data_IF_430609582264
#
_entry.id   IF_430609582264
#
_cell.length_a   1.000
_cell.length_b   1.000
_cell.length_c   1.000
_cell.angle_alpha   90.00
_cell.angle_beta   90.00
_cell.angle_gamma   90.00
#
_symmetry.space_group_name_H-M   'P 1'
#
loop_
_entity.id
_entity.type
_entity.pdbx_description
1 polymer ?
#
# COMPACT_ATOMS: atom_id res chain seq x y z
N UNK A 1 63.95 17.96 7.90
CA UNK A 1 63.69 16.69 8.62
C UNK A 1 62.72 16.70 9.46
N UNK A 2 62.69 17.30 10.58
CA UNK A 2 61.33 16.92 11.31
C UNK A 2 59.78 17.41 11.29
N UNK A 3 59.83 18.38 10.20
CA UNK A 3 58.37 18.94 9.01
C UNK A 3 58.18 17.20 8.47
N UNK A 4 59.29 16.98 7.63
CA UNK A 4 58.63 15.75 6.93
C UNK A 4 58.46 14.52 7.76
N UNK A 5 58.74 13.95 8.86
CA UNK A 5 58.33 13.00 9.50
C UNK A 5 56.94 13.66 10.21
N UNK A 6 56.99 15.08 10.79
CA UNK A 6 55.32 15.07 10.98
C UNK A 6 54.12 15.27 10.04
N UNK A 7 54.46 15.20 8.58
CA UNK A 7 53.58 15.29 7.80
C UNK A 7 53.49 13.65 7.31
N UNK A 8 54.72 12.48 7.07
CA UNK A 8 54.46 11.18 7.22
C UNK A 8 53.53 10.80 8.69
N UNK A 9 53.65 10.80 9.66
CA UNK A 9 53.60 10.42 11.13
C UNK A 9 51.56 10.91 10.66
N UNK A 10 50.97 11.87 10.25
CA UNK A 10 50.03 12.53 9.89
C UNK A 10 49.11 11.75 9.08
N UNK A 11 49.83 11.44 7.65
CA UNK A 11 49.46 10.16 6.79
C UNK A 11 49.59 8.65 7.15
N UNK A 12 49.76 8.22 8.41
CA UNK A 12 49.34 7.05 8.85
C UNK A 12 48.46 7.39 9.49
N UNK A 13 47.55 7.98 10.03
CA UNK A 13 46.75 8.14 11.09
C UNK A 13 45.34 7.84 10.05
N UNK A 14 45.35 7.98 8.33
CA UNK A 14 44.17 8.04 8.00
C UNK A 14 43.99 6.60 7.56
N UNK A 15 44.69 5.79 7.77
CA UNK A 15 44.65 4.35 6.97
C UNK A 15 44.12 3.53 8.24
N UNK A 16 43.92 3.86 9.69
CA UNK A 16 42.92 2.79 10.39
C UNK A 16 42.02 2.55 9.39
N UNK A 17 41.97 0.88 8.47
CA UNK A 17 40.83 0.87 7.84
C UNK A 17 40.12 0.09 9.47
N UNK A 18 38.71 0.93 9.64
CA UNK A 18 38.13 0.40 10.28
C UNK A 18 37.36 -0.83 9.54
N UNK A 19 37.77 -2.02 10.56
CA UNK A 19 37.49 -3.37 10.18
C UNK A 19 36.18 -3.42 10.73
N UNK A 20 35.05 -3.72 9.64
CA UNK A 20 33.80 -3.61 9.83
C UNK A 20 33.52 -5.54 9.62
N UNK A 21 32.75 -5.90 10.27
CA UNK A 21 32.07 -7.14 9.72
C UNK A 21 31.65 -7.54 8.17
N UNK A 22 32.64 -8.26 7.30
CA UNK A 22 32.29 -7.79 5.88
C UNK A 22 31.70 -9.45 5.40
N UNK A 23 30.55 -9.30 4.68
CA UNK A 23 29.31 -10.30 3.82
C UNK A 23 28.62 -9.50 3.11
N UNK A 24 28.46 -10.38 1.97
CA UNK A 24 28.88 -9.85 0.38
C UNK A 24 27.01 -9.24 0.23
N UNK A 25 26.35 -10.07 0.84
CA UNK A 25 24.71 -10.14 0.69
C UNK A 25 23.89 -9.17 2.31
N UNK A 26 24.44 -7.87 2.36
CA UNK A 26 23.85 -6.86 3.12
C UNK A 26 21.89 -6.82 3.24
N UNK A 27 21.83 -6.69 4.57
CA UNK A 27 20.24 -6.60 3.97
C UNK A 27 19.89 -5.37 3.40
N UNK A 28 19.05 -5.43 2.51
CA UNK A 28 18.56 -4.44 1.47
C UNK A 28 17.17 -4.73 1.00
N UNK A 29 16.34 -3.42 0.92
CA UNK A 29 14.51 -4.12 1.32
C UNK A 29 14.79 -3.95 -0.37
N UNK A 30 13.79 -4.64 -1.21
CA UNK A 30 13.03 -4.23 -2.39
C UNK A 30 11.61 -4.42 -2.10
N UNK A 31 10.80 -3.42 -2.59
CA UNK A 31 9.75 -3.62 -2.87
C UNK A 31 8.92 -3.46 -4.06
N UNK A 32 7.32 -3.78 -4.23
CA UNK A 32 6.77 -4.44 -5.30
C UNK A 32 5.48 -3.94 -5.04
N UNK A 33 4.65 -3.23 -6.14
CA UNK A 33 2.87 -3.50 -6.01
C UNK A 33 2.24 -4.53 -5.60
N UNK A 34 1.45 -4.98 -5.25
CA UNK A 34 0.78 -6.34 -5.21
C UNK A 34 -0.83 -5.92 -5.17
N UNK A 35 -1.43 -6.79 -6.62
CA UNK A 35 -2.93 -6.01 -7.29
C UNK A 35 -2.52 -4.90 -8.00
N UNK A 36 -3.40 -4.44 -8.34
CA UNK A 36 -3.50 -3.03 -9.24
C UNK A 36 -2.31 -1.65 -9.23
N UNK A 37 -1.55 -1.16 -10.01
CA UNK A 37 -1.13 -0.10 -10.47
C UNK A 37 -1.91 0.77 -10.49
N UNK A 38 -3.17 0.33 -11.22
CA UNK A 38 -4.14 1.39 -11.97
C UNK A 38 -5.13 2.15 -11.25
N UNK A 39 -5.31 3.32 -11.36
CA UNK A 39 -5.96 4.38 -10.63
C UNK A 39 -7.04 4.85 -11.48
N UNK A 40 -7.88 5.90 -11.35
CA UNK A 40 -8.49 6.79 -11.69
C UNK A 40 -8.64 8.12 -10.98
N UNK A 41 -8.84 9.30 -12.03
CA UNK A 41 -8.85 10.99 -10.59
C UNK A 41 -9.97 10.75 -10.37
N UNK A 42 -9.66 10.98 -9.21
CA UNK A 42 -10.69 11.29 -8.08
C UNK A 42 -10.73 10.15 -6.69
N UNK A 43 -9.61 9.13 -7.57
CA UNK A 43 -9.78 7.57 -6.57
C UNK A 43 -9.08 7.80 -5.41
N UNK A 44 -10.09 7.87 -4.18
CA UNK A 44 -9.19 7.16 -2.81
C UNK A 44 -9.13 6.18 -2.68
N UNK A 45 -7.63 5.42 -2.84
CA UNK A 45 -7.72 3.52 -2.29
C UNK A 45 -6.73 3.43 -1.65
N UNK A 46 -6.54 2.12 -1.17
CA UNK A 46 -5.55 1.35 -0.98
C UNK A 46 -4.59 0.87 -2.07
N UNK A 47 -2.78 1.57 -1.80
CA UNK A 47 -1.71 0.85 -2.56
C UNK A 47 -1.02 -0.16 -1.91
N UNK A 48 -1.25 -1.39 -2.29
CA UNK A 48 -0.50 -2.14 -1.50
C UNK A 48 0.64 -2.60 -2.01
N UNK A 49 1.75 -2.46 -1.34
CA UNK A 49 2.66 -2.94 -1.42
C UNK A 49 3.64 -4.01 -0.72
N UNK A 50 4.32 -5.24 -1.73
CA UNK A 50 4.66 -6.13 -0.55
C UNK A 50 6.35 -5.82 -0.62
N UNK A 51 6.80 -5.73 0.70
CA UNK A 51 8.09 -5.32 0.94
C UNK A 51 8.92 -7.04 0.83
N UNK A 52 10.48 -7.08 0.78
CA UNK A 52 11.05 -7.92 1.60
C UNK A 52 12.73 -7.97 1.40
N UNK A 53 13.26 -8.48 2.43
CA UNK A 53 14.63 -8.26 2.78
C UNK A 53 15.27 -9.44 1.38
N UNK A 54 15.76 -9.08 0.82
CA UNK A 54 16.58 -10.17 -0.16
C UNK A 54 17.60 -10.43 0.18
N UNK A 55 18.62 -10.14 1.81
CA UNK A 55 19.34 -10.69 2.28
C UNK A 55 19.30 -12.06 1.99
N UNK A 56 20.48 -13.14 1.59
CA UNK A 56 20.66 -14.39 2.10
C UNK A 56 22.23 -14.51 2.52
N UNK A 57 21.93 -15.94 2.96
CA UNK A 57 23.71 -16.58 3.17
C UNK A 57 24.75 -17.19 2.53
N UNK A 58 25.84 -16.21 1.69
CA UNK A 58 26.70 -16.35 0.53
C UNK A 58 27.84 -17.19 1.25
N UNK A 59 28.22 -15.66 1.48
CA UNK A 59 29.45 -15.67 2.03
C UNK A 59 29.90 -14.48 3.28
N UNK A 60 30.19 -15.15 4.36
CA UNK A 60 30.42 -14.25 5.46
C UNK A 60 32.16 -14.14 5.99
N UNK A 61 32.70 -13.18 6.05
CA UNK A 61 33.93 -13.12 6.33
C UNK A 61 34.21 -12.26 7.90
N UNK A 62 34.30 -13.52 8.90
CA UNK A 62 34.71 -12.95 10.28
C UNK A 62 36.04 -12.38 10.55
N UNK A 63 36.17 -11.61 11.56
CA UNK A 63 37.56 -10.68 11.72
C UNK A 63 38.05 -11.58 12.54
N UNK A 64 37.54 -11.98 13.36
CA UNK A 64 38.06 -13.05 14.43
C UNK A 64 37.40 -14.31 14.99
N UNK A 65 37.84 -15.32 15.79
CA UNK A 65 37.41 -17.03 16.25
C UNK A 65 35.97 -16.68 17.03
N UNK A 66 36.39 -15.51 17.74
CA UNK A 66 35.25 -15.46 18.60
C UNK A 66 33.77 -14.53 18.25
N UNK A 67 34.03 -13.86 17.39
CA UNK A 67 32.82 -13.48 16.46
C UNK A 67 32.40 -14.38 15.55
N UNK A 68 33.39 -15.31 15.28
CA UNK A 68 32.88 -16.45 14.08
C UNK A 68 31.86 -17.25 15.40
N UNK A 69 32.27 -17.65 16.47
CA UNK A 69 31.77 -18.19 17.57
C UNK A 69 30.60 -17.96 18.29
N UNK A 70 30.58 -16.59 18.30
CA UNK A 70 29.71 -15.81 18.55
C UNK A 70 28.06 -15.58 17.40
N UNK A 71 28.56 -15.41 16.10
CA UNK A 71 27.82 -15.84 14.73
C UNK A 71 27.29 -17.20 14.68
N UNK A 72 27.65 -18.20 14.79
CA UNK A 72 27.81 -19.68 14.64
C UNK A 72 26.45 -20.17 15.08
N UNK A 73 25.24 -20.29 14.33
CA UNK A 73 24.03 -20.45 14.38
C UNK A 73 23.65 -19.46 15.00
N UNK A 74 23.73 -18.15 14.64
CA UNK A 74 22.94 -17.06 14.54
C UNK A 74 22.93 -16.27 13.32
N UNK A 75 23.33 -16.32 12.38
CA UNK A 75 24.05 -16.47 11.09
C UNK A 75 22.90 -15.36 10.62
N UNK A 76 21.64 -15.62 10.89
CA UNK A 76 20.27 -14.83 10.48
C UNK A 76 20.18 -13.63 11.20
N UNK A 77 21.08 -13.35 12.17
CA UNK A 77 21.24 -11.97 12.79
C UNK A 77 21.92 -11.07 11.69
N UNK A 78 23.01 -11.39 11.15
CA UNK A 78 23.15 -10.58 10.73
C UNK A 78 22.49 -9.78 8.95
N UNK A 79 21.78 -11.30 8.99
CA UNK A 79 20.64 -10.43 7.51
C UNK A 79 19.61 -9.73 7.57
N UNK A 80 19.20 -10.16 8.94
CA UNK A 80 18.17 -8.99 9.59
C UNK A 80 18.17 -7.47 9.83
N UNK A 81 17.26 -7.09 8.88
CA UNK A 81 16.82 -5.38 8.67
C UNK A 81 16.04 -5.01 9.96
N UNK A 82 16.95 -4.33 11.19
CA UNK A 82 16.34 -3.88 12.41
C UNK A 82 15.69 -2.68 12.09
N UNK A 83 14.52 -1.94 13.14
CA UNK A 83 13.54 -1.02 12.87
C UNK A 83 13.32 -0.72 11.60
N UNK A 84 13.08 -1.20 10.94
CA UNK A 84 12.97 -1.05 9.44
C UNK A 84 11.79 0.15 9.57
N UNK A 85 11.69 1.86 9.15
CA UNK A 85 10.66 2.33 8.96
C UNK A 85 10.12 2.84 7.63
N UNK A 86 9.40 2.90 7.31
CA UNK A 86 8.83 3.00 6.06
C UNK A 86 7.94 4.23 5.98
N UNK A 87 8.72 5.55 4.70
CA UNK A 87 7.35 6.34 4.37
C UNK A 87 7.40 6.28 2.85
N UNK A 88 5.54 6.44 2.34
CA UNK A 88 5.76 6.54 0.94
C UNK A 88 5.32 8.05 0.83
N UNK A 89 6.25 9.01 -0.55
CA UNK A 89 6.33 10.00 -0.62
C UNK A 89 5.11 10.07 -1.69
N UNK A 90 4.52 10.59 -1.86
CA UNK A 90 3.61 11.39 -2.89
C UNK A 90 3.53 12.35 -3.69
N UNK A 91 3.49 12.95 -4.85
CA UNK A 91 4.09 13.72 -5.69
C UNK A 91 2.67 14.71 -6.03
N UNK A 92 3.07 15.90 -6.64
CA UNK A 92 1.83 16.80 -6.73
C UNK A 92 0.37 16.01 -7.69
N UNK A 93 0.34 15.02 -8.03
CA UNK A 93 -1.16 14.38 -8.05
C UNK A 93 -1.84 13.55 -7.61
N UNK A 94 -0.53 13.01 -6.67
CA UNK A 94 -0.87 11.36 -5.69
C UNK A 94 -0.21 11.90 -3.94
N UNK A 95 -1.60 12.54 -3.04
CA UNK A 95 -1.49 12.11 -1.52
C UNK A 95 -1.23 11.19 -1.38
N UNK A 96 -0.32 10.69 -0.65
CA UNK A 96 -0.51 9.79 0.67
C UNK A 96 -1.18 10.20 1.75
N UNK A 97 -1.90 9.44 2.64
CA UNK A 97 -2.79 9.86 3.82
C UNK A 97 -2.07 8.48 4.70
N UNK A 98 -1.41 7.90 4.34
CA UNK A 98 -0.99 6.69 5.35
C UNK A 98 0.51 7.19 6.40
N UNK A 99 0.84 7.18 7.35
CA UNK A 99 1.84 7.53 8.28
C UNK A 99 3.09 6.93 8.21
N UNK A 100 4.37 6.90 7.97
CA UNK A 100 5.06 6.16 8.71
C UNK A 100 4.91 4.63 8.88
N UNK A 101 5.06 4.10 8.73
CA UNK A 101 4.73 2.77 8.98
C UNK A 101 6.31 2.14 9.67
N UNK A 102 6.08 1.39 10.38
CA UNK A 102 7.54 0.89 11.40
C UNK A 102 7.50 -1.03 12.06
N UNK A 103 8.54 -1.71 11.23
CA UNK A 103 8.45 -3.20 11.74
C UNK A 103 10.18 -3.09 12.10
N UNK A 104 9.44 -3.95 13.55
CA UNK A 104 11.16 -4.49 14.31
C UNK A 104 11.93 -4.95 13.93
N UNK A 105 11.76 -6.10 12.70
CA UNK A 105 12.85 -6.74 12.25
C UNK A 105 12.00 -7.58 10.77
N UNK A 106 12.97 -7.13 9.64
CA UNK A 106 12.81 -7.80 9.06
C UNK A 106 13.59 -8.77 8.22
N UNK A 107 13.30 -10.12 8.71
CA UNK A 107 13.99 -11.46 7.95
C UNK A 107 14.37 -11.37 6.94
N UNK A 108 15.15 -11.78 6.53
CA UNK A 108 16.19 -12.43 5.26
C UNK A 108 14.90 -12.81 4.64
N UNK A 109 14.13 -12.88 3.14
CA UNK A 109 13.22 -14.17 2.83
C UNK A 109 11.99 -13.83 2.69
N UNK A 110 11.38 -13.03 4.13
CA UNK A 110 10.47 -12.73 4.51
C UNK A 110 9.45 -11.60 3.91
N UNK A 111 8.49 -11.97 2.86
CA UNK A 111 7.79 -10.78 2.55
C UNK A 111 6.84 -10.09 3.61
N UNK A 112 6.32 -9.02 3.80
CA UNK A 112 5.93 -8.32 4.11
C UNK A 112 4.50 -7.11 3.35
N UNK A 113 3.02 -7.20 3.30
CA UNK A 113 2.26 -6.71 2.86
C UNK A 113 2.36 -5.05 3.51
N UNK A 114 2.75 -4.03 3.21
CA UNK A 114 1.68 -2.96 3.58
C UNK A 114 0.74 -2.23 3.01
N UNK A 115 0.08 -1.15 3.53
CA UNK A 115 -1.14 -0.80 3.16
C UNK A 115 -0.88 0.73 2.80
N UNK A 116 -1.33 1.19 2.28
CA UNK A 116 -1.14 2.95 2.10
C UNK A 116 -2.16 3.27 1.50
N UNK A 117 -2.90 4.01 2.01
CA UNK A 117 -4.24 4.94 1.75
C UNK A 117 -3.76 6.23 0.95
N UNK A 118 -4.11 6.25 -0.49
CA UNK A 118 -3.80 7.18 -1.47
C UNK A 118 -4.92 7.95 -2.01
N UNK A 119 -4.73 9.19 -2.58
CA UNK A 119 -5.89 9.43 -3.03
C UNK A 119 -5.10 10.18 -4.27
N UNK A 120 -6.11 10.14 -5.71
CA UNK A 120 -5.23 10.90 -6.76
C UNK A 120 -6.54 12.44 -6.80
N UNK A 121 -5.54 13.26 -7.34
CA UNK A 121 -6.17 14.57 -7.79
C UNK A 121 -7.32 14.19 -9.30
N UNK A 122 -8.41 15.24 -9.22
CA UNK A 122 -8.96 15.27 -9.98
C UNK A 122 -8.68 15.97 -11.26
N UNK A 123 -7.69 16.37 -11.01
CA UNK A 123 -6.54 17.37 -12.14
C UNK A 123 -5.48 16.60 -12.65
N UNK A 124 -4.91 15.25 -12.21
CA UNK A 124 -4.12 14.63 -12.41
C UNK A 124 -4.29 14.10 -14.12
N UNK A 125 -3.31 14.21 -15.11
CA UNK A 125 -3.83 13.75 -16.33
C UNK A 125 -3.43 12.21 -16.00
N UNK A 126 -3.50 11.54 -17.21
CA UNK A 126 -3.78 10.46 -17.95
C UNK A 126 -2.30 9.92 -17.80
N UNK A 127 -1.90 8.77 -17.57
CA UNK A 127 -0.03 8.14 -17.78
C UNK A 127 0.34 7.79 -16.31
N UNK A 128 1.79 7.72 -16.78
CA UNK A 128 2.77 7.22 -15.45
C UNK A 128 3.16 7.75 -14.36
N UNK A 129 2.95 7.71 -13.57
CA UNK A 129 3.60 8.36 -12.31
C UNK A 129 4.26 7.72 -11.17
N UNK A 130 5.63 8.03 -10.48
CA UNK A 130 6.00 7.71 -9.91
C UNK A 130 6.07 8.16 -8.48
N UNK A 131 6.14 7.29 -7.33
CA UNK A 131 6.19 7.36 -5.99
C UNK A 131 7.35 7.15 -5.15
N UNK A 132 7.78 8.00 -4.59
CA UNK A 132 9.32 7.58 -3.47
C UNK A 132 8.89 6.61 -2.35
N UNK A 133 9.06 5.50 -2.26
CA UNK A 133 9.28 4.63 -1.25
C UNK A 133 10.63 5.37 -0.30
N UNK A 134 10.47 6.09 0.91
CA UNK A 134 11.73 6.23 1.62
C UNK A 134 11.93 4.72 2.68
N UNK A 135 12.98 4.27 2.83
CA UNK A 135 13.35 3.08 3.68
C UNK A 135 14.32 3.23 4.63
N UNK A 136 14.36 3.45 6.05
CA UNK A 136 15.35 3.27 6.77
C UNK A 136 15.45 2.09 7.32
N UNK A 137 16.65 1.70 7.83
CA UNK A 137 16.91 0.47 9.00
C UNK A 137 18.12 0.52 9.76
N UNK A 138 18.38 -0.59 10.36
CA UNK A 138 19.82 -0.75 11.22
C UNK A 138 20.22 -1.97 10.09
N UNK A 139 21.74 -2.78 10.08
CA UNK A 139 22.00 -3.51 10.39
C UNK A 139 23.28 -3.88 11.62
N UNK A 140 23.51 -4.66 11.20
CA UNK A 140 24.73 -5.12 12.18
C UNK A 140 25.71 -4.91 11.69
N UNK A 141 26.46 -4.35 11.97
CA UNK A 141 27.89 -3.89 11.57
C UNK A 141 28.85 -4.90 12.38
N UNK A 142 29.11 -4.90 13.10
CA UNK A 142 30.43 -5.12 14.19
C UNK A 142 29.86 -5.80 15.45
N UNK A 143 30.27 -7.16 16.03
CA UNK A 143 30.57 -7.47 17.33
C UNK A 143 31.65 -6.54 18.14
N UNK A 144 31.11 -5.33 19.02
CA UNK A 144 31.74 -4.54 19.66
C UNK A 144 32.26 -5.31 21.41
N UNK A 145 31.70 -6.09 21.28
CA UNK A 145 32.12 -6.74 22.71
C UNK A 145 31.33 -8.00 22.88
N UNK A 146 32.63 -8.88 23.54
CA UNK A 146 31.39 -10.57 23.76
C UNK A 146 32.09 -11.02 25.02
N UNK A 147 31.91 -11.17 26.21
CA UNK A 147 32.53 -11.65 27.37
C UNK A 147 31.51 -13.26 27.24
N UNK A 148 32.82 -14.09 26.53
CA UNK A 148 32.32 -15.76 26.70
C UNK A 148 32.12 -16.06 28.17
N UNK A 149 31.72 -17.11 28.74
CA UNK A 149 31.96 -17.74 29.74
C UNK A 149 33.12 -18.06 30.01
N UNK A 150 33.91 -16.84 31.05
CA UNK A 150 35.05 -18.14 31.19
C UNK A 150 34.66 -19.48 31.98
N UNK A 151 35.44 -20.57 31.77
CA UNK A 151 35.36 -21.90 32.23
C UNK A 151 36.72 -21.73 33.76
N UNK A 152 36.10 -20.65 34.45
CA UNK A 152 36.82 -20.32 35.75
C UNK A 152 36.18 -21.76 36.51
N UNK A 153 36.70 -22.75 36.19
CA UNK A 153 36.48 -23.55 37.30
C UNK A 153 36.07 -23.26 38.59
N UNK A 154 35.22 -23.32 39.60
CA UNK A 154 34.94 -22.71 40.73
C UNK A 154 35.79 -22.85 41.48
N UNK A 155 36.34 -21.75 41.81
CA UNK A 155 37.83 -21.77 42.80
C UNK A 155 37.12 -22.23 44.22
N UNK A 156 37.68 -23.54 44.42
CA UNK A 156 37.19 -24.44 45.86
C UNK A 156 38.48 -23.28 47.05
N UNK A 157 38.14 -22.42 47.61
CA UNK A 157 38.42 -21.85 48.91
C UNK A 157 38.00 -23.27 50.54
N UNK A 158 38.87 -24.02 49.76
CA UNK A 158 39.67 -24.65 51.27
C UNK A 158 40.01 -24.30 52.83
N UNK A 159 38.02 -23.81 53.51
CA UNK A 159 38.82 -23.56 54.59
C UNK A 159 39.01 -24.72 55.63
N UNK A 160 40.36 -24.96 55.53
CA UNK A 160 40.87 -25.77 56.72
C UNK A 160 40.79 -25.21 58.27
N UNK A 161 39.65 -25.57 58.84
CA UNK A 161 39.16 -25.08 59.95
C UNK A 161 40.56 -26.67 61.16
N UNK A 162 41.50 -25.35 61.40
CA UNK A 162 42.55 -26.16 62.52
C UNK A 162 41.76 -25.83 63.46
N UNK A 163 41.35 -27.04 64.59
CA UNK A 163 41.62 -27.27 66.09
C UNK A 163 41.83 -26.45 66.51
N UNK A 164 42.02 -25.44 66.51
CA UNK A 164 42.39 -24.06 67.73
C UNK A 164 41.54 -23.17 67.30
N UNK A 165 41.22 -23.21 69.08
CA UNK A 165 39.56 -21.84 69.17
C UNK A 165 40.16 -20.36 68.15
N UNK A 166 39.46 -20.26 67.38
CA UNK A 166 39.62 -19.18 67.03
C UNK A 166 38.30 -18.17 67.22
N UNK A 167 38.72 -17.38 68.58
CA UNK A 167 37.93 -16.43 68.88
C UNK A 167 38.12 -15.28 67.71
N UNK A 168 37.40 -14.97 66.45
CA UNK A 168 38.10 -14.09 65.56
C UNK A 168 36.38 -13.52 65.48
N UNK A 169 35.92 -12.49 65.70
CA UNK A 169 35.02 -12.08 65.28
C UNK A 169 34.87 -11.74 63.62
N UNK A 170 33.89 -12.31 62.86
CA UNK A 170 34.10 -12.26 61.68
C UNK A 170 32.74 -10.75 61.94
N UNK A 171 33.75 -9.57 60.89
CA UNK A 171 32.86 -8.47 60.94
C UNK A 171 31.44 -8.64 59.82
N UNK A 172 30.58 -8.57 59.40
CA UNK A 172 29.38 -8.58 58.52
C UNK A 172 29.28 -6.83 58.93
N UNK A 173 29.25 -6.23 58.05
CA UNK A 173 28.75 -4.32 58.07
C UNK A 173 26.68 -4.83 57.86
N UNK A 174 26.73 -5.48 59.02
CA UNK A 174 25.00 -5.08 59.04
C UNK A 174 24.43 -4.62 60.45
N UNK A 175 24.25 -3.49 61.03
CA UNK A 175 23.32 -3.40 62.38
C UNK A 175 23.06 -4.39 63.27
N UNK A 176 23.72 -4.46 64.44
CA UNK A 176 23.41 -4.73 65.82
C UNK A 176 22.10 -5.33 66.25
N UNK A 177 22.65 -6.40 67.32
CA UNK A 177 23.06 -6.99 68.17
C UNK A 177 22.55 -8.34 68.29
N UNK A 178 23.54 -9.36 68.73
CA UNK A 178 23.28 -10.24 69.89
C UNK A 178 23.63 -11.70 69.61
N UNK A 179 24.83 -12.30 70.40
CA UNK A 179 25.76 -13.65 70.31
C UNK A 179 24.54 -14.72 70.31
N UNK A 180 25.18 -15.59 69.09
CA UNK A 180 24.54 -16.89 68.98
C UNK A 180 25.81 -17.89 68.87
N UNK A 181 26.50 -18.71 69.95
CA UNK A 181 27.18 -19.49 69.67
C UNK A 181 26.46 -20.71 68.67
N UNK A 182 27.14 -21.02 67.33
CA UNK A 182 26.78 -22.06 66.54
C UNK A 182 28.06 -23.11 66.69
N UNK A 183 27.75 -24.49 67.40
CA UNK A 183 28.59 -25.66 67.59
C UNK A 183 27.78 -26.07 66.21
N UNK A 184 27.86 -26.50 64.94
CA UNK A 184 27.75 -26.91 64.09
C UNK A 184 28.71 -27.58 63.24
N UNK A 185 28.40 -29.00 62.44
CA UNK A 185 28.90 -29.99 61.52
C UNK A 185 29.84 -29.00 60.37
N UNK A 186 30.79 -29.63 59.39
CA UNK A 186 31.17 -28.88 58.81
C UNK A 186 30.50 -28.69 57.75
N UNK A 187 29.74 -27.80 57.68
CA UNK A 187 28.99 -27.22 56.22
C UNK A 187 29.62 -26.96 54.89
N UNK A 188 29.73 -27.64 53.70
CA UNK A 188 30.18 -27.12 52.73
C UNK A 188 29.42 -26.24 51.97
N UNK A 189 29.91 -24.71 52.15
CA UNK A 189 29.29 -23.81 50.76
C UNK A 189 29.81 -23.24 49.43
N UNK A 190 28.92 -23.64 48.64
CA UNK A 190 29.08 -23.49 47.70
C UNK A 190 28.35 -22.27 47.13
N UNK A 191 29.33 -21.48 46.71
CA UNK A 191 28.56 -20.10 45.90
C UNK A 191 28.90 -20.40 44.55
N UNK A 192 28.01 -20.34 43.83
CA UNK A 192 27.35 -20.17 42.09
C UNK A 192 27.02 -18.83 42.16
N UNK A 193 28.16 -18.24 41.17
CA UNK A 193 27.68 -16.68 40.81
C UNK A 193 27.28 -17.16 39.06
N UNK A 194 25.65 -16.92 38.98
CA UNK A 194 25.67 -17.00 37.53
C UNK A 194 26.56 -15.66 36.92
N UNK A 195 27.20 -16.41 35.93
CA UNK A 195 27.87 -15.09 34.86
C UNK A 195 26.47 -14.95 33.58
N UNK A 196 26.19 -13.90 33.39
CA UNK A 196 25.23 -13.66 32.49
C UNK A 196 26.18 -13.43 31.03
N UNK A 197 26.32 -14.25 29.63
CA UNK A 197 26.75 -13.43 28.97
C UNK A 197 26.46 -11.98 28.07
N UNK A 198 27.52 -11.22 28.27
CA UNK A 198 27.04 -10.14 27.69
C UNK A 198 27.81 -9.62 26.49
N UNK A 199 27.11 -9.02 25.56
CA UNK A 199 27.66 -8.96 24.43
C UNK A 199 27.15 -7.52 23.91
N UNK A 200 28.06 -6.32 23.13
CA UNK A 200 27.48 -5.30 22.42
C UNK A 200 27.09 -5.62 20.76
N UNK A 201 26.69 -5.06 20.21
CA UNK A 201 26.00 -5.05 18.80
C UNK A 201 26.66 -3.63 18.51
N UNK A 202 27.30 -3.17 17.22
CA UNK A 202 27.30 -1.86 16.70
C UNK A 202 26.60 -2.32 15.37
N UNK A 203 25.79 -0.59 15.22
CA UNK A 203 24.71 -0.84 14.62
C UNK A 203 24.82 0.06 13.32
N UNK A 204 24.37 0.17 12.06
CA UNK A 204 24.41 0.98 11.10
C UNK A 204 23.23 1.18 10.72
N UNK A 205 22.77 2.85 10.11
CA UNK A 205 22.19 2.57 10.01
C UNK A 205 22.07 2.76 8.20
N UNK A 206 21.32 2.31 8.02
CA UNK A 206 21.26 2.28 6.01
C UNK A 206 19.72 2.92 5.70
N UNK A 207 19.65 3.87 4.53
CA UNK A 207 18.98 4.74 4.03
C UNK A 207 18.66 4.62 2.65
N UNK A 208 17.62 3.84 1.97
CA UNK A 208 17.18 3.99 0.51
C UNK A 208 15.76 4.29 0.01
N UNK A 209 15.77 4.58 -1.30
CA UNK A 209 14.56 5.35 -1.80
C UNK A 209 14.23 3.97 -2.77
N UNK A 210 13.17 3.61 -2.90
CA UNK A 210 12.30 2.54 -4.07
C UNK A 210 11.83 3.74 -4.70
N UNK A 211 11.40 3.76 -6.28
CA UNK A 211 10.39 4.21 -7.01
C UNK A 211 9.67 3.27 -7.03
N UNK A 212 8.09 3.69 -6.69
CA UNK A 212 7.04 3.01 -7.03
C UNK A 212 6.21 3.35 -8.17
N UNK A 213 6.31 2.82 -9.36
CA UNK A 213 5.38 3.27 -10.11
C UNK A 213 3.89 2.72 -10.45
N UNK A 214 3.10 4.37 -10.51
CA UNK A 214 1.38 3.81 -11.10
C UNK A 214 1.17 4.12 -12.30
N UNK A 215 -0.01 4.47 -12.20
CA UNK A 215 -1.02 4.15 -13.73
C UNK A 215 -1.93 5.22 -13.32
N UNK A 216 -2.06 6.31 -14.13
CA UNK A 216 -3.59 7.14 -13.73
C UNK A 216 -4.12 6.73 -15.44
N UNK A 217 -5.33 5.96 -14.84
CA UNK A 217 -6.26 6.02 -16.19
C UNK A 217 -7.07 7.13 -16.30
N UNK A 218 -7.72 7.26 -17.49
CA UNK A 218 -8.24 8.38 -17.73
C UNK A 218 -10.14 7.61 -18.03
N UNK A 219 -10.84 8.21 -16.90
CA UNK A 219 -12.28 7.73 -17.13
C UNK A 219 -12.66 7.34 -18.33
N UNK A 220 -13.25 5.75 -18.50
CA UNK A 220 -13.16 5.60 -20.10
C UNK A 220 -14.90 6.16 -20.39
N UNK A 221 -15.43 7.17 -19.51
CA UNK A 221 -16.31 7.72 -19.79
C UNK A 221 -16.56 8.75 -18.67
N UNK A 222 -16.81 10.03 -19.34
CA UNK A 222 -16.60 11.13 -18.30
C UNK A 222 -18.02 12.59 -18.79
N UNK A 223 -18.98 12.28 -18.34
CA UNK A 223 -19.64 12.82 -18.40
C UNK A 223 -20.36 14.59 -17.89
N UNK A 224 -19.87 15.57 -18.68
CA UNK A 224 -20.00 16.97 -18.03
C UNK A 224 -20.79 18.28 -18.45
N UNK A 225 -21.95 18.22 -17.84
CA UNK A 225 -23.06 19.56 -18.03
C UNK A 225 -22.22 21.16 -18.22
N UNK A 226 -22.00 21.03 -19.64
CA UNK A 226 -21.70 22.18 -20.24
C UNK A 226 -22.47 23.30 -20.00
N UNK A 227 -23.77 23.21 -20.30
CA UNK A 227 -24.65 24.39 -20.47
C UNK A 227 -26.31 24.11 -20.28
N UNK A 228 -26.86 24.90 -19.22
CA UNK A 228 -28.49 24.82 -18.63
C UNK A 228 -28.92 25.79 -19.82
N UNK A 229 -30.50 25.74 -20.11
CA UNK A 229 -31.05 26.56 -20.35
C UNK A 229 -32.41 26.90 -20.19
N UNK A 230 -33.08 27.62 -19.80
CA UNK A 230 -34.56 27.79 -19.26
C UNK A 230 -35.01 28.53 -20.43
N UNK A 231 -36.39 27.78 -20.61
CA UNK A 231 -37.76 28.57 -21.15
C UNK A 231 -38.84 28.79 -20.71
N UNK A 232 -39.34 29.98 -20.77
CA UNK A 232 -40.92 29.96 -19.99
C UNK A 232 -41.28 29.44 -18.68
N UNK A 233 -39.81 29.55 -17.77
CA UNK A 233 -40.28 29.16 -16.04
C UNK A 233 -40.97 29.98 -15.42
N UNK A 234 -42.31 30.49 -15.43
CA UNK A 234 -42.99 31.10 -14.96
C UNK A 234 -44.09 30.02 -14.05
N UNK A 235 -44.28 30.67 -12.75
CA UNK A 235 -45.16 29.81 -11.83
C UNK A 235 -46.71 29.42 -12.74
N UNK A 236 -47.54 28.35 -12.16
CA UNK A 236 -48.07 28.12 -12.56
C UNK A 236 -48.74 27.56 -13.94
N UNK A 237 -47.02 27.78 -14.81
CA UNK A 237 -47.13 28.18 -16.17
C UNK A 237 -46.08 26.38 -16.60
N UNK A 238 -45.78 26.32 -18.05
CA UNK A 238 -45.26 25.69 -18.73
C UNK A 238 -44.21 26.15 -19.00
N UNK A 239 -43.23 25.51 -18.91
CA UNK A 239 -41.49 26.05 -19.89
C UNK A 239 -40.80 24.61 -19.88
N UNK A 240 -39.76 25.17 -20.51
CA UNK A 240 -38.45 23.22 -20.57
C UNK A 240 -37.39 24.32 -20.09
N UNK A 241 -36.34 23.19 -19.89
CA UNK A 241 -35.08 23.28 -19.66
C UNK A 241 -34.31 22.71 -20.51
N UNK A 242 -33.29 23.04 -21.67
CA UNK A 242 -32.28 22.07 -22.28
C UNK A 242 -30.82 22.08 -21.88
N UNK A 243 -30.66 20.99 -21.53
CA UNK A 243 -29.13 20.64 -20.84
C UNK A 243 -28.17 19.78 -22.07
N UNK A 244 -27.35 20.80 -22.13
CA UNK A 244 -26.10 20.16 -22.68
C UNK A 244 -24.94 19.16 -22.20
N UNK A 245 -25.00 18.14 -22.87
CA UNK A 245 -24.00 17.56 -21.47
C UNK A 245 -22.85 16.68 -23.10
N UNK A 246 -21.63 16.38 -22.38
CA UNK A 246 -20.14 16.05 -23.06
C UNK A 246 -19.93 15.34 -22.41
N UNK A 247 -19.69 13.88 -23.54
CA UNK A 247 -18.28 13.02 -22.84
C UNK A 247 -17.01 13.70 -23.21
N UNK A 248 -16.25 13.94 -22.28
CA UNK A 248 -15.21 14.03 -22.19
C UNK A 248 -14.29 12.74 -21.27
N UNK A 249 -14.39 11.49 -21.48
CA UNK A 249 -13.92 10.50 -21.40
C UNK A 249 -13.36 9.91 -22.73
N UNK A 250 -12.56 9.00 -23.09
CA UNK A 250 -11.99 8.14 -24.15
C UNK A 250 -12.55 7.29 -24.81
N UNK A 251 -13.72 6.63 -24.04
CA UNK A 251 -14.50 5.56 -24.55
C UNK A 251 -15.96 6.34 -24.73
N UNK A 252 -17.01 5.57 -25.67
CA UNK A 252 -18.49 6.04 -25.60
C UNK A 252 -19.11 5.32 -24.69
N UNK A 253 -19.83 6.77 -23.93
CA UNK A 253 -21.13 6.10 -23.14
C UNK A 253 -21.70 5.80 -24.24
N UNK A 254 -22.56 4.55 -23.61
CA UNK A 254 -23.36 3.56 -24.23
C UNK A 254 -24.97 3.93 -23.77
N UNK A 255 -25.74 4.17 -24.24
CA UNK A 255 -27.04 4.30 -23.93
C UNK A 255 -27.20 5.15 -22.36
N UNK A 256 -26.46 6.57 -22.69
CA UNK A 256 -26.99 7.02 -21.69
C UNK A 256 -28.15 7.82 -21.71
N UNK A 257 -28.00 8.03 -20.42
CA UNK A 257 -29.74 8.83 -19.91
C UNK A 257 -29.53 9.84 -18.56
N UNK A 258 -29.62 11.35 -18.87
CA UNK A 258 -30.25 11.98 -18.01
C UNK A 258 -31.33 12.72 -17.70
N UNK A 259 -30.83 12.30 -15.88
CA UNK A 259 -32.22 12.61 -15.13
C UNK A 259 -32.18 13.53 -14.45
N UNK A 260 -33.81 14.28 -14.67
CA UNK A 260 -33.53 15.54 -13.73
C UNK A 260 -34.47 15.31 -12.79
N UNK A 261 -34.06 15.26 -11.44
CA UNK A 261 -34.30 15.45 -10.00
C UNK A 261 -35.20 17.11 -10.33
N UNK A 262 -36.48 16.80 -9.48
CA UNK A 262 -37.20 18.35 -9.49
C UNK A 262 -37.57 18.49 -8.08
N UNK A 263 -37.85 19.75 -7.61
CA UNK A 263 -37.75 20.26 -6.04
C UNK A 263 -39.74 20.00 -6.17
N UNK A 264 -40.32 19.78 -4.92
CA UNK A 264 -41.76 19.72 -4.86
C UNK A 264 -42.63 20.96 -5.36
N UNK A 265 -43.78 20.72 -6.35
CA UNK A 265 -43.99 21.62 -6.96
C UNK A 265 -44.20 21.78 -8.57
N UNK A 266 -43.37 20.98 -8.58
CA UNK A 266 -42.59 20.57 -10.04
C UNK A 266 -43.04 19.49 -10.70
N UNK A 267 -43.56 19.54 -11.69
CA UNK A 267 -44.05 18.15 -12.77
C UNK A 267 -42.54 18.04 -14.39
N UNK A 268 -41.93 17.05 -14.52
CA UNK A 268 -41.23 17.29 -15.53
C UNK A 268 -41.33 15.96 -16.51
N UNK A 269 -41.10 15.89 -17.51
CA UNK A 269 -41.54 14.95 -18.60
C UNK A 269 -39.76 15.03 -19.47
N UNK A 270 -39.45 14.12 -19.80
CA UNK A 270 -38.85 13.33 -20.52
C UNK A 270 -39.23 13.41 -22.29
N UNK A 271 -38.73 14.08 -23.25
CA UNK A 271 -39.09 13.39 -24.43
C UNK A 271 -37.65 12.96 -25.03
N UNK A 272 -37.34 11.64 -25.08
CA UNK A 272 -36.09 10.76 -25.79
C UNK A 272 -36.72 11.24 -27.20
N UNK A 273 -35.33 11.29 -27.98
CA UNK A 273 -35.31 11.20 -29.03
C UNK A 273 -35.22 9.85 -29.39
N UNK A 274 -36.17 9.11 -29.39
CA UNK A 274 -35.82 7.29 -30.36
C UNK A 274 -37.09 6.94 -31.21
N UNK A 275 -38.01 7.84 -31.29
CA UNK A 275 -39.11 7.31 -32.34
C UNK A 275 -39.13 9.13 -33.47
N UNK A 276 -38.29 9.83 -33.86
CA UNK A 276 -38.25 10.37 -35.06
C UNK A 276 -38.21 9.58 -35.98
N UNK A 277 -37.35 8.41 -36.52
CA UNK A 277 -36.94 8.17 -37.95
C UNK A 277 -37.80 6.64 -38.04
N UNK A 278 -39.13 6.64 -38.35
CA UNK A 278 -39.68 5.48 -38.55
C UNK A 278 -41.53 6.32 -39.21
N UNK A 279 -41.10 7.42 -40.36
CA UNK A 279 -41.84 7.74 -41.42
C UNK A 279 -41.74 6.59 -42.74
N UNK A 280 -42.07 5.95 -43.29
CA UNK A 280 -41.48 5.24 -45.15
C UNK A 280 -42.62 6.16 -45.69
N UNK A 281 -41.88 7.34 -46.06
CA UNK A 281 -42.46 7.88 -47.27
C UNK A 281 -42.14 6.88 -48.71
N UNK A 282 -42.89 5.98 -48.98
CA UNK A 282 -42.77 4.69 -50.18
C UNK A 282 -43.86 3.99 -50.77
N UNK A 283 -44.64 4.19 -51.02
CA UNK A 283 -45.73 3.81 -52.05
C UNK A 283 -45.46 3.90 -53.25
N UNK A 284 -45.14 3.02 -53.80
CA UNK A 284 -44.46 2.98 -55.25
C UNK A 284 -46.67 1.93 -55.85
N UNK A 285 -47.11 3.14 -56.93
CA UNK A 285 -47.99 2.39 -57.79
C UNK A 285 -47.76 1.69 -58.79
N UNK A 286 -48.32 0.40 -58.54
CA UNK A 286 -47.73 -0.31 -59.87
C UNK A 286 -48.58 -2.14 -59.35
N UNK A 287 -49.91 -2.14 -59.43
CA UNK A 287 -50.41 -3.40 -60.20
C UNK A 287 -49.54 -3.62 -61.07
N UNK A 288 -49.54 -5.29 -61.41
CA UNK A 288 -50.36 -6.10 -62.50
C UNK A 288 -51.32 -6.80 -62.45
N UNK A 289 -52.22 -6.93 -63.11
CA UNK A 289 -53.12 -8.35 -63.30
C UNK A 289 -52.60 -9.40 -63.55
N UNK A 290 -53.19 -10.25 -62.94
CA UNK A 290 -52.72 -12.16 -63.37
C UNK A 290 -52.03 -12.34 -63.09
N UNK A 291 -52.56 -13.34 -62.06
CA UNK A 291 -52.28 -15.28 -61.96
C UNK A 291 -52.55 -15.62 -60.94
N UNK A 292 -53.38 -16.61 -61.51
CA UNK A 292 -54.12 -17.75 -60.81
C UNK A 292 -53.14 -19.07 -59.92
N UNK A 293 -52.98 -19.06 -58.79
CA UNK A 293 -53.21 -20.18 -58.15
C UNK A 293 -52.33 -20.56 -56.90
N UNK A 294 -53.42 -21.12 -56.03
CA UNK A 294 -53.31 -21.88 -54.68
C UNK A 294 -52.29 -22.76 -55.09
N UNK A 295 -51.63 -23.04 -53.95
CA UNK A 295 -51.60 -24.54 -53.46
C UNK A 295 -51.70 -24.41 -52.00
N UNK A 296 -53.05 -24.73 -51.74
CA UNK A 296 -52.88 -25.56 -50.02
C UNK A 296 -51.89 -26.60 -49.63
N UNK A 297 -50.95 -26.03 -48.65
CA UNK A 297 -49.79 -27.65 -47.90
C UNK A 297 -49.19 -26.63 -46.77
N UNK A 298 -49.71 -26.91 -45.61
CA UNK A 298 -49.00 -27.41 -44.62
C UNK A 298 -47.53 -27.12 -44.31
N UNK A 299 -46.84 -26.82 -43.36
CA UNK A 299 -47.29 -26.80 -41.95
C UNK A 299 -47.15 -25.54 -40.53
N UNK A 300 -47.32 -25.79 -39.57
CA UNK A 300 -47.39 -24.59 -38.68
C UNK A 300 -46.44 -25.19 -38.08
N UNK A 301 -45.58 -24.13 -37.83
CA UNK A 301 -44.10 -24.53 -37.09
C UNK A 301 -43.06 -23.52 -36.75
N UNK A 302 -43.16 -22.95 -35.66
CA UNK A 302 -41.88 -21.91 -34.97
C UNK A 302 -41.51 -20.15 -35.80
N UNK A 303 -42.63 -19.68 -35.63
CA UNK A 303 -42.00 -17.97 -36.14
C UNK A 303 -41.60 -17.78 -34.03
N UNK A 304 -40.51 -17.03 -34.23
CA UNK A 304 -39.95 -16.35 -32.63
C UNK A 304 -40.37 -15.42 -32.35
N UNK A 305 -41.07 -15.50 -31.33
CA UNK A 305 -42.09 -14.81 -30.61
C UNK A 305 -41.31 -13.02 -31.09
N UNK A 306 -41.51 -12.14 -31.92
CA UNK A 306 -40.94 -10.78 -32.33
C UNK A 306 -41.35 -10.13 -30.48
N UNK A 307 -40.37 -9.46 -29.70
CA UNK A 307 -40.68 -8.82 -28.35
C UNK A 307 -41.25 -7.70 -28.97
N UNK A 308 -42.94 -7.70 -27.91
CA UNK A 308 -43.70 -6.69 -28.32
C UNK A 308 -43.15 -5.91 -27.57
N UNK A 309 -42.97 -4.22 -28.64
CA UNK A 309 -42.33 -2.91 -27.77
C UNK A 309 -43.69 -2.71 -27.68
N UNK A 310 -43.67 -2.14 -25.86
CA UNK A 310 -45.05 -1.94 -25.13
C UNK A 310 -44.39 -2.39 -23.67
N UNK A 311 -43.59 -1.40 -23.34
CA UNK A 311 -43.34 -1.22 -21.43
C UNK A 311 -42.76 0.29 -21.75
N UNK A 312 -43.94 0.95 -21.62
CA UNK A 312 -43.22 2.15 -21.24
C UNK A 312 -43.35 2.56 -19.62
N UNK A 313 -42.12 1.93 -18.67
CA UNK A 313 -41.78 2.23 -17.88
C UNK A 313 -42.19 3.41 -17.25
N UNK A 314 -43.55 3.94 -16.32
CA UNK A 314 -43.91 4.96 -15.94
C UNK A 314 -42.91 5.12 -14.78
N UNK A 315 -41.55 6.33 -15.04
CA UNK A 315 -40.88 6.70 -14.26
C UNK A 315 -41.81 7.83 -13.09
N UNK A 316 -41.67 7.22 -11.64
CA UNK A 316 -42.75 8.39 -11.19
C UNK A 316 -42.13 10.16 -11.63
N UNK A 317 -43.14 10.73 -11.21
CA UNK A 317 -43.15 11.83 -11.40
C UNK A 317 -42.48 12.90 -11.24
N UNK A 318 -41.56 12.53 -10.14
CA UNK A 318 -40.39 13.45 -9.49
C UNK A 318 -39.18 13.60 -10.48
N UNK A 319 -39.00 12.29 -11.11
CA UNK A 319 -38.13 12.34 -11.78
C UNK A 319 -37.86 11.60 -13.39
N UNK A 320 -37.92 13.05 -14.50
CA UNK A 320 -37.54 13.57 -15.48
C UNK A 320 -36.46 12.44 -16.58
N UNK A 321 -36.44 11.45 -16.91
CA UNK A 321 -35.57 10.86 -17.68
C UNK A 321 -35.43 10.88 -19.52
N UNK A 322 -34.47 10.94 -19.34
CA UNK A 322 -34.41 11.34 -21.29
C UNK A 322 -33.14 10.56 -21.79
N UNK A 323 -33.28 9.86 -22.82
CA UNK A 323 -32.51 9.05 -23.32
C UNK A 323 -31.88 9.56 -24.55
N UNK A 324 -30.32 10.33 -23.86
CA UNK A 324 -29.36 10.87 -25.38
C UNK A 324 -28.48 9.56 -26.08
N UNK A 325 -29.09 7.81 -25.91
CA UNK A 325 -28.10 7.51 -26.98
C UNK A 325 -26.82 6.84 -26.56
N UNK A 326 -25.85 6.91 -27.85
CA UNK A 326 -24.41 6.92 -27.28
C UNK A 326 -23.49 7.60 -27.57
N UNK A 327 -22.95 8.25 -26.62
CA UNK A 327 -21.98 9.40 -26.86
C UNK A 327 -20.15 9.34 -26.60
N UNK A 328 -20.12 9.41 -28.03
CA UNK A 328 -18.33 9.12 -28.47
C UNK A 328 -17.51 10.45 -27.48
N UNK A 329 -16.71 9.91 -27.42
CA UNK A 329 -15.38 10.50 -26.81
C UNK A 329 -15.44 12.35 -27.68
N UNK A 330 -15.24 13.43 -26.89
CA UNK A 330 -15.80 14.32 -27.20
C UNK A 330 -17.21 14.69 -27.62
N UNK A 331 -18.73 14.02 -28.29
CA UNK A 331 -19.35 14.62 -28.57
C UNK A 331 -20.43 15.17 -27.32
N UNK A 332 -21.19 15.52 -27.80
CA UNK A 332 -22.40 16.56 -26.93
C UNK A 332 -23.60 16.26 -27.40
N UNK A 333 -24.12 16.22 -26.59
CA UNK A 333 -26.03 15.99 -26.42
C UNK A 333 -26.80 17.00 -25.93
N UNK A 334 -28.20 17.67 -26.36
CA UNK A 334 -29.02 17.96 -25.82
C UNK A 334 -30.03 17.07 -25.52
N UNK A 335 -30.68 17.57 -23.72
CA UNK A 335 -31.86 17.09 -23.77
C UNK A 335 -32.56 18.11 -23.00
N UNK A 336 -33.42 17.79 -23.86
CA UNK A 336 -34.72 19.41 -23.04
C UNK A 336 -35.74 18.37 -22.51
N UNK A 337 -36.21 19.17 -21.25
CA UNK A 337 -37.22 18.22 -20.42
C UNK A 337 -38.16 19.21 -19.71
N UNK A 338 -39.28 18.85 -20.57
CA UNK A 338 -40.39 20.46 -19.96
C UNK A 338 -40.75 19.82 -18.49
N UNK A 339 -41.40 21.43 -17.95
CA UNK A 339 -41.73 21.24 -16.59
C UNK A 339 -42.69 22.15 -16.58
N UNK A 340 -43.93 21.74 -15.84
CA UNK A 340 -45.07 22.30 -15.02
C UNK A 340 -44.89 22.98 -14.24
N UNK A 341 -44.87 24.30 -13.21
CA UNK A 341 -44.43 25.03 -12.60
C UNK A 341 -45.60 25.10 -11.37
#
# INVERSE_FOLDING_TARGET
MRWFVMVIAALLLITATAQALDYEKKPEIVAYIYGSSFFERGDEKNLVLVIFNDAWNEEIKYDDQKEAGFFNGREEMLFTAYDVQISLEGNEYVKVKTPEQRIPALQPMYPVNLNFLISISDSAKAGEYELSLEVTYYRINDLESFDSFSTVLPSQDIIAIKNESITGVVHYPMYNPDYYNLTGNGTRYYTYKLLNQKYELEYVMESQTIPIKIYIEEKPVRLEVLKVEGENLVGGGKGRITVTVKNLGDKTARNAYLVLDTPSGFEAQGLSVSTASAMPSGMPAGMPTGMTSIPTGMPTGMYPAMPSAGMATTVSSAKAAYYVGDLKPGDAANATFYLKI
#
